data_IF_969850812074
#
_entry.id   IF_969850812074
#
_cell.length_a   1.000
_cell.length_b   1.000
_cell.length_c   1.000
_cell.angle_alpha   90.00
_cell.angle_beta   90.00
_cell.angle_gamma   90.00
#
_symmetry.space_group_name_H-M   'P 1'
#
loop_
_entity.id
_entity.type
_entity.pdbx_description
1 polymer ?
#
# COMPACT_ATOMS: atom_id res chain seq x y z
N UNK A 1 2.27 3.13 18.28
CA UNK A 1 2.01 3.83 16.58
C UNK A 1 2.89 5.21 16.55
N UNK A 2 3.21 5.47 15.27
CA UNK A 2 3.62 6.75 15.38
C UNK A 2 2.53 7.91 14.67
N UNK A 3 2.51 8.74 14.78
CA UNK A 3 1.53 10.31 14.14
C UNK A 3 2.64 10.71 13.31
N UNK A 4 2.40 11.42 12.28
CA UNK A 4 2.56 12.16 11.35
C UNK A 4 2.12 13.07 10.90
N UNK A 5 2.32 14.42 11.01
CA UNK A 5 1.30 16.14 11.12
C UNK A 5 2.25 15.89 9.61
N UNK A 6 1.58 16.33 8.43
CA UNK A 6 1.76 17.67 7.12
C UNK A 6 0.64 18.25 7.22
N UNK A 7 1.76 19.09 6.39
CA UNK A 7 0.79 20.86 6.04
C UNK A 7 0.90 20.48 4.55
N UNK A 8 0.26 20.68 3.79
CA UNK A 8 -0.54 20.16 2.48
C UNK A 8 -0.93 21.67 2.11
N UNK A 9 -0.36 22.17 0.90
CA UNK A 9 -1.05 23.27 0.12
C UNK A 9 -2.53 22.88 -0.04
N UNK A 10 -3.12 24.36 -0.27
CA UNK A 10 -4.61 24.41 -0.09
C UNK A 10 -4.74 24.05 -1.45
N UNK A 11 -3.94 24.36 -2.29
CA UNK A 11 -4.31 24.56 -3.77
C UNK A 11 -3.83 22.89 -4.43
N UNK A 12 -3.35 21.93 -3.63
CA UNK A 12 -3.44 20.84 -3.86
C UNK A 12 -4.93 20.02 -3.80
N UNK A 13 -5.63 19.67 -4.82
CA UNK A 13 -6.93 18.99 -4.80
C UNK A 13 -6.97 17.60 -4.71
N UNK A 14 -6.55 17.29 -3.04
CA UNK A 14 -6.63 15.98 -2.66
C UNK A 14 -7.15 16.14 -1.32
N UNK A 15 -7.56 14.49 -0.86
CA UNK A 15 -8.52 14.49 0.03
C UNK A 15 -7.26 13.66 0.78
N UNK A 16 -7.73 13.93 2.16
CA UNK A 16 -6.97 13.23 3.81
C UNK A 16 -7.00 11.65 3.15
N UNK A 17 -8.01 10.68 2.98
CA UNK A 17 -8.10 9.49 2.51
C UNK A 17 -7.51 9.03 1.01
N UNK A 18 -7.03 10.17 0.00
CA UNK A 18 -6.49 9.78 -0.92
C UNK A 18 -4.95 9.67 -1.05
N UNK A 19 -4.46 10.81 -0.01
CA UNK A 19 -3.34 10.60 0.36
C UNK A 19 -3.04 9.21 1.11
N UNK A 20 -3.92 9.30 2.31
CA UNK A 20 -3.56 7.97 2.87
C UNK A 20 -3.21 6.72 1.98
N UNK A 21 -3.81 6.70 0.99
CA UNK A 21 -4.32 5.54 0.44
C UNK A 21 -3.21 5.14 -0.89
N UNK A 22 -2.20 6.47 -1.22
CA UNK A 22 -1.08 6.57 -1.82
C UNK A 22 -0.36 6.11 -1.30
N UNK A 23 -0.13 6.63 0.34
CA UNK A 23 1.31 6.20 0.83
C UNK A 23 1.23 4.90 1.28
N UNK A 24 0.04 4.01 1.97
CA UNK A 24 -0.28 2.95 1.89
C UNK A 24 0.07 2.20 1.01
N UNK A 25 -0.39 3.03 -0.32
CA UNK A 25 -0.06 1.59 -1.26
C UNK A 25 1.50 1.56 -1.68
N UNK A 26 2.02 2.72 -1.74
CA UNK A 26 3.40 2.66 -2.07
C UNK A 26 4.21 2.09 -1.26
N UNK A 27 3.82 2.12 0.30
CA UNK A 27 4.51 1.12 0.92
C UNK A 27 4.22 0.03 1.47
N UNK A 28 3.03 -0.63 0.74
CA UNK A 28 2.90 -2.00 0.32
C UNK A 28 3.62 -2.51 -0.86
N UNK A 29 3.76 -1.72 -2.05
CA UNK A 29 4.59 -2.29 -2.90
C UNK A 29 5.75 -2.46 -3.17
N UNK A 30 6.59 -1.32 -1.66
CA UNK A 30 8.14 -1.77 -1.60
C UNK A 30 8.24 -2.49 -0.55
N UNK A 31 6.96 -3.37 -0.10
CA UNK A 31 7.20 -4.92 0.85
C UNK A 31 7.90 -4.01 2.46
N UNK A 32 6.76 -2.88 2.15
CA UNK A 32 7.82 -2.00 3.84
C UNK A 32 6.59 -2.50 4.59
N UNK A 33 4.73 -2.31 4.17
CA UNK A 33 4.09 -2.97 4.95
C UNK A 33 3.65 -4.32 4.07
N UNK A 34 2.97 -5.22 4.88
CA UNK A 34 2.13 -6.75 4.51
C UNK A 34 0.87 -6.08 4.15
N UNK A 35 0.08 -6.52 3.29
CA UNK A 35 -1.13 -6.31 2.79
C UNK A 35 -2.10 -5.99 4.10
N UNK A 36 -2.08 -6.32 5.44
CA UNK A 36 -2.81 -6.55 6.47
C UNK A 36 -2.34 -5.17 7.01
N UNK A 37 -1.12 -4.66 7.12
CA UNK A 37 -0.39 -3.63 8.15
C UNK A 37 -0.84 -2.56 7.11
N UNK A 38 -0.65 -2.12 5.95
CA UNK A 38 -1.37 -0.94 4.84
C UNK A 38 -2.92 -1.02 4.84
N UNK A 39 -4.11 -1.91 4.42
CA UNK A 39 -5.21 -1.95 5.06
C UNK A 39 -5.23 -1.02 5.90
N UNK A 40 -4.53 -1.49 7.69
CA UNK A 40 -4.87 -0.66 8.75
C UNK A 40 -4.20 0.47 8.33
N UNK A 41 -3.71 0.78 8.12
CA UNK A 41 -2.72 2.24 7.91
C UNK A 41 -4.26 3.36 6.77
N UNK A 42 -4.85 2.90 5.77
CA UNK A 42 -5.83 3.07 5.28
C UNK A 42 -7.13 3.08 6.07
N UNK A 43 -7.06 2.46 7.24
CA UNK A 43 -8.64 2.37 7.54
C UNK A 43 -9.49 1.56 7.17
N UNK A 44 -9.04 0.30 6.77
CA UNK A 44 -9.64 -0.41 5.44
C UNK A 44 -9.53 -1.64 5.95
N UNK A 45 -10.43 -2.71 5.67
CA UNK A 45 -9.95 -4.43 5.74
C UNK A 45 -8.88 -4.95 4.75
N UNK A 46 -8.32 -5.88 4.75
CA UNK A 46 -7.44 -6.59 4.18
C UNK A 46 -8.10 -6.80 2.68
N UNK A 47 -9.53 -7.28 2.94
CA UNK A 47 -10.14 -6.98 1.49
C UNK A 47 -10.64 -6.35 0.68
N UNK A 48 -10.98 -4.77 1.20
CA UNK A 48 -11.49 -3.69 0.44
C UNK A 48 -10.11 -3.04 0.03
N UNK A 49 -8.79 -3.09 0.94
CA UNK A 49 -7.50 -2.47 0.29
C UNK A 49 -7.00 -2.88 -0.85
N UNK A 50 -6.76 -4.86 -0.99
CA UNK A 50 -6.68 -5.40 -1.84
C UNK A 50 -7.48 -5.16 -3.42
N UNK A 51 -8.83 -4.64 -3.51
CA UNK A 51 -9.55 -4.87 -4.04
C UNK A 51 -9.45 -3.23 -4.81
N UNK A 52 -8.96 -2.33 -3.65
CA UNK A 52 -8.46 -0.98 -4.27
C UNK A 52 -6.89 -0.94 -5.16
N UNK A 53 -5.90 -1.91 -4.76
CA UNK A 53 -4.77 -0.90 -5.10
C UNK A 53 -4.65 -1.20 -6.40
N UNK A 54 -5.58 -1.60 -7.27
CA UNK A 54 -5.20 -1.59 -9.28
C UNK A 54 -5.70 -0.26 -9.81
N UNK A 55 -6.40 0.81 -8.52
CA UNK A 55 -6.93 1.95 -8.56
C UNK A 55 -5.58 2.71 -8.37
N UNK A 56 -4.53 2.45 -7.81
CA UNK A 56 -3.12 2.98 -7.39
C UNK A 56 -1.96 2.51 -8.72
N UNK A 57 -1.98 1.57 -9.27
CA UNK A 57 -1.18 1.24 -10.01
C UNK A 57 -0.46 0.08 -9.35
N UNK A 58 -0.87 -0.65 -8.73
CA UNK A 58 -0.14 -1.01 -7.63
C UNK A 58 -0.30 -2.89 -7.86
N UNK A 59 0.34 -4.02 -8.03
CA UNK A 59 -0.15 -4.97 -8.32
C UNK A 59 -0.43 -5.80 -6.60
N UNK A 60 -1.69 -6.48 -6.55
CA UNK A 60 -1.94 -7.21 -5.58
C UNK A 60 -1.27 -8.41 -5.17
N UNK A 61 -0.15 -8.99 -6.34
CA UNK A 61 0.80 -9.33 -6.29
C UNK A 61 2.41 -9.03 -5.52
N UNK A 62 2.07 -8.48 -4.35
CA UNK A 62 3.70 -8.05 -3.45
C UNK A 62 4.66 -9.25 -3.65
N UNK A 63 5.12 -9.78 -5.09
CA UNK A 63 6.25 -10.55 -4.55
C UNK A 63 7.86 -9.92 -4.70
N UNK A 64 8.67 -9.60 -3.63
CA UNK A 64 10.27 -9.48 -3.88
C UNK A 64 10.60 -10.09 -5.06
N UNK A 65 11.32 -9.46 -5.64
CA UNK A 65 12.13 -10.50 -6.90
C UNK A 65 12.80 -11.50 -6.36
N UNK A 66 13.19 -11.31 -4.77
CA UNK A 66 13.85 -12.81 -4.10
C UNK A 66 12.79 -13.98 -4.29
N UNK A 67 11.89 -13.57 -4.03
CA UNK A 67 10.29 -14.73 -3.18
C UNK A 67 10.47 -15.41 -4.50
N UNK A 68 10.42 -14.56 -5.75
CA UNK A 68 9.73 -15.32 -7.06
C UNK A 68 10.99 -16.16 -7.55
N UNK A 69 12.31 -16.12 -7.29
CA UNK A 69 13.23 -17.41 -7.89
C UNK A 69 13.32 -18.52 -6.81
N UNK A 70 12.99 -18.07 -5.16
CA UNK A 70 12.79 -19.41 -4.62
C UNK A 70 11.50 -19.98 -4.88
N UNK A 71 10.50 -19.65 -5.71
CA UNK A 71 9.74 -20.33 -5.68
C UNK A 71 9.77 -21.26 -7.03
N UNK A 72 10.38 -20.53 -7.78
CA UNK A 72 10.59 -21.53 -9.19
C UNK A 72 11.70 -22.72 -9.10
N UNK A 73 12.74 -22.08 -7.82
CA UNK A 73 13.59 -23.25 -7.37
C UNK A 73 12.80 -24.75 -6.46
N UNK A 74 11.63 -24.47 -6.00
CA UNK A 74 10.85 -25.46 -5.75
C UNK A 74 10.07 -26.07 -6.38
N UNK A 75 9.53 -25.72 -7.49
CA UNK A 75 8.79 -26.31 -8.33
C UNK A 75 9.20 -26.91 -9.08
#
# INVERSE_FOLDING_TARGET
>A
MKTLTLNIPDNLDIDNRELVMLLASKLYEQGKLSLGQAAELAGLTKRTFAELLNRYNVSIFNFPPSDLASDVANA
#
